data_IF_250387809901
#
_entry.id   IF_250387809901
#
_cell.length_a   1.000
_cell.length_b   1.000
_cell.length_c   1.000
_cell.angle_alpha   90.00
_cell.angle_beta   90.00
_cell.angle_gamma   90.00
#
_symmetry.space_group_name_H-M   'P 1'
#
loop_
_entity.id
_entity.type
_entity.pdbx_description
1 polymer ?
#
# COMPACT_ATOMS: atom_id res chain seq x y z
N UNK A 1 -7.92 -3.34 -8.14
CA UNK A 1 -6.40 -3.71 -7.60
C UNK A 1 -6.34 -4.40 -6.39
N UNK A 2 -5.28 -5.25 -5.87
CA UNK A 2 -5.33 -6.47 -5.03
C UNK A 2 -3.88 -5.44 -4.24
N UNK A 3 -4.49 -5.39 -2.91
CA UNK A 3 -3.24 -4.71 -1.71
C UNK A 3 -3.29 -5.61 -0.73
N UNK A 4 -1.98 -5.81 -0.15
CA UNK A 4 -2.03 -6.58 1.37
C UNK A 4 -1.14 -5.10 1.62
N UNK A 5 -2.10 -4.41 3.08
CA UNK A 5 -1.33 -3.67 3.33
C UNK A 5 -1.45 -3.66 5.41
N UNK A 6 -0.43 -3.81 5.83
CA UNK A 6 -0.21 -3.91 7.00
C UNK A 6 -0.33 -2.49 8.00
N UNK A 7 -1.13 -2.21 9.24
CA UNK A 7 -1.74 -0.96 9.86
C UNK A 7 -0.71 -1.17 10.93
N UNK A 8 0.07 0.14 11.02
CA UNK A 8 0.69 0.37 12.60
C UNK A 8 -0.34 0.69 13.94
N UNK A 9 -0.66 0.57 14.45
CA UNK A 9 -1.40 1.33 15.42
C UNK A 9 -0.57 2.53 16.48
N UNK A 10 0.82 2.15 16.64
CA UNK A 10 1.45 2.81 17.38
C UNK A 10 2.31 3.88 16.26
N UNK A 11 2.61 3.93 14.85
CA UNK A 11 3.19 4.95 14.75
C UNK A 11 1.76 5.41 13.62
N UNK A 12 0.21 5.37 14.11
CA UNK A 12 -0.90 5.76 13.33
C UNK A 12 -0.57 5.66 11.54
N UNK A 13 -0.22 4.82 11.18
CA UNK A 13 0.18 5.05 9.65
C UNK A 13 -0.22 3.16 8.77
N UNK A 14 -0.12 3.48 7.84
CA UNK A 14 -0.37 2.03 7.08
C UNK A 14 0.71 1.83 6.24
N UNK A 15 1.60 0.61 5.75
CA UNK A 15 1.96 0.06 4.41
C UNK A 15 1.66 -0.41 3.57
N UNK A 16 1.85 -0.70 2.34
CA UNK A 16 1.86 -1.58 1.36
C UNK A 16 2.31 -2.67 1.14
N UNK A 17 2.06 -4.12 2.12
CA UNK A 17 3.15 -4.86 1.83
C UNK A 17 3.09 -5.77 0.12
N UNK A 18 2.29 -5.96 -0.41
CA UNK A 18 2.31 -6.48 -1.93
C UNK A 18 1.41 -5.75 -2.20
N UNK A 19 1.57 -5.86 -3.92
CA UNK A 19 0.76 -4.95 -5.20
C UNK A 19 1.15 -6.06 -6.62
N UNK A 20 -0.54 -6.09 -6.74
CA UNK A 20 0.09 -6.88 -8.26
C UNK A 20 0.31 -8.20 -8.46
N UNK A 21 0.36 -8.81 -7.23
CA UNK A 21 1.62 -10.27 -7.43
C UNK A 21 3.05 -9.85 -6.90
N UNK A 22 3.99 -8.84 -6.63
CA UNK A 22 4.98 -8.33 -6.27
C UNK A 22 4.84 -8.17 -4.78
N UNK A 23 5.80 -8.46 -4.49
CA UNK A 23 6.26 -8.66 -2.91
C UNK A 23 7.49 -8.08 -2.44
N UNK A 24 8.23 -7.76 -1.06
CA UNK A 24 9.25 -7.51 -0.69
C UNK A 24 9.65 -6.00 -1.60
N UNK A 25 8.87 -5.23 -2.03
CA UNK A 25 9.47 -4.16 -2.49
C UNK A 25 10.74 -3.43 -1.51
N UNK A 26 11.80 -3.04 -2.13
CA UNK A 26 13.00 -2.83 -1.52
C UNK A 26 12.54 -1.34 -1.07
N UNK A 27 12.94 -0.69 -0.04
CA UNK A 27 13.40 0.94 -0.04
C UNK A 27 13.98 2.00 -0.88
N UNK A 28 15.36 0.91 -2.00
CA UNK A 28 15.66 1.70 -2.62
C UNK A 28 16.77 0.52 -2.86
N UNK A 29 16.65 0.16 -4.81
CA UNK A 29 17.12 -0.57 -5.97
C UNK A 29 18.40 0.28 -6.30
N UNK A 30 19.28 -0.70 -6.19
CA UNK A 30 20.62 -0.26 -6.53
C UNK A 30 21.39 -0.48 -8.15
N UNK A 31 21.97 0.30 -8.35
CA UNK A 31 21.60 0.48 -10.02
C UNK A 31 22.86 -0.60 -10.72
N UNK A 32 23.14 -0.98 -11.66
CA UNK A 32 22.05 -1.50 -12.56
C UNK A 32 20.80 -2.52 -11.93
N UNK A 33 19.76 -2.29 -12.21
CA UNK A 33 18.74 -3.20 -11.14
C UNK A 33 18.07 -4.03 -12.69
N UNK A 34 18.39 -5.40 -12.26
CA UNK A 34 18.64 -6.31 -13.33
C UNK A 34 16.73 -6.68 -13.19
N UNK A 35 16.27 -6.36 -12.34
CA UNK A 35 14.96 -6.66 -12.19
C UNK A 35 13.67 -5.33 -12.37
N UNK A 36 14.38 -4.03 -13.04
CA UNK A 36 14.22 -3.07 -13.91
C UNK A 36 13.12 -2.26 -12.52
N UNK A 37 13.15 -2.61 -11.21
CA UNK A 37 11.92 -2.10 -10.62
C UNK A 37 12.87 -0.10 -10.54
N UNK A 38 11.56 0.71 -10.06
CA UNK A 38 11.77 1.46 -10.11
C UNK A 38 13.19 2.17 -8.76
N UNK A 39 13.61 2.74 -8.81
CA UNK A 39 14.46 3.50 -7.34
C UNK A 39 13.53 3.92 -6.20
N UNK A 40 12.41 3.54 -6.74
CA UNK A 40 11.58 4.76 -5.19
C UNK A 40 10.25 3.64 -5.04
N UNK A 41 10.18 2.48 -5.76
CA UNK A 41 8.69 1.71 -6.11
C UNK A 41 7.88 1.58 -4.91
N UNK A 42 8.86 1.89 -3.70
CA UNK A 42 7.97 1.43 -2.26
C UNK A 42 7.25 3.10 -2.06
N UNK A 43 7.96 4.06 -2.56
CA UNK A 43 6.86 4.89 -2.08
C UNK A 43 6.21 5.51 -2.96
N UNK A 44 6.18 5.21 -4.29
CA UNK A 44 4.90 5.25 -5.24
C UNK A 44 3.71 4.32 -4.70
N UNK A 45 4.25 3.27 -4.51
CA UNK A 45 2.97 2.50 -4.31
C UNK A 45 2.47 2.51 -2.41
N UNK A 46 3.35 3.06 -1.72
CA UNK A 46 2.59 3.75 -0.35
C UNK A 46 1.81 5.28 -1.10
N UNK A 47 2.29 6.11 -2.20
CA UNK A 47 1.56 7.06 -2.30
C UNK A 47 0.45 7.11 -2.73
N UNK A 48 0.36 5.73 -4.14
CA UNK A 48 -0.99 5.51 -4.62
C UNK A 48 -2.13 5.12 -3.42
N UNK A 49 -1.62 4.40 -2.66
CA UNK A 49 -2.68 3.72 -1.62
C UNK A 49 -3.29 4.80 -0.52
N UNK A 50 -2.79 6.17 -0.68
CA UNK A 50 -2.83 7.19 -0.13
C UNK A 50 -3.79 8.11 -0.78
N UNK A 51 -3.34 8.19 -2.02
CA UNK A 51 -4.41 8.68 -3.49
C UNK A 51 -5.26 8.05 -3.51
N UNK A 52 -5.33 6.99 -3.40
CA UNK A 52 -6.85 5.76 -3.91
C UNK A 52 -7.70 6.05 -2.51
N UNK A 53 -7.35 6.05 -1.20
CA UNK A 53 -7.98 5.71 -0.14
C UNK A 53 -8.50 7.24 0.16
N UNK A 54 -8.41 8.35 -0.25
CA UNK A 54 -8.76 9.94 -0.71
C UNK A 54 -9.89 10.11 -1.75
N UNK A 55 -9.08 9.19 -2.92
CA UNK A 55 -10.27 9.15 -3.73
C UNK A 55 -11.80 8.42 -3.30
N UNK A 56 -11.53 7.12 -2.76
CA UNK A 56 -12.57 6.47 -1.78
C UNK A 56 -13.70 7.54 -0.79
N UNK A 57 -13.12 8.50 -0.37
CA UNK A 57 -13.24 9.13 0.98
C UNK A 57 -13.99 9.85 0.12
N UNK A 58 -13.90 10.75 -0.84
CA UNK A 58 -14.33 11.73 -1.50
C UNK A 58 -15.13 11.42 -2.34
N UNK A 59 -15.56 10.29 -3.34
CA UNK A 59 -16.67 9.53 -3.99
C UNK A 59 -17.77 9.24 -2.72
N UNK A 60 -17.73 8.59 -1.95
CA UNK A 60 -19.11 8.39 -1.36
C UNK A 60 -18.28 7.08 -0.27
N UNK A 61 -18.50 6.69 1.05
CA UNK A 61 -17.95 5.57 1.71
C UNK A 61 -18.65 4.68 1.31
N UNK A 62 -18.92 3.43 1.35
CA UNK A 62 -19.31 2.32 1.47
C UNK A 62 -19.88 1.65 2.75
N UNK A 63 -21.56 2.09 3.28
CA UNK A 63 -21.76 2.28 4.53
C UNK A 63 -21.78 1.31 5.16
N UNK A 64 -21.52 -0.11 4.56
CA UNK A 64 -21.12 -1.48 5.47
C UNK A 64 -19.52 -1.14 5.96
N UNK A 65 -19.63 -1.19 7.14
CA UNK A 65 -18.70 -1.45 8.46
C UNK A 65 -18.51 -3.12 8.26
N UNK A 66 -17.25 -3.25 7.41
CA UNK A 66 -16.36 -4.77 7.88
C UNK A 66 -17.04 -5.38 9.48
N UNK A 67 -17.79 -6.39 9.53
CA UNK A 67 -17.43 -6.97 10.58
C UNK A 67 -15.69 -7.70 11.04
N UNK A 68 -14.99 -6.62 11.78
CA UNK A 68 -13.73 -6.68 11.83
C UNK A 68 -14.10 -7.66 12.99
N UNK A 69 -13.95 -8.61 13.26
CA UNK A 69 -13.70 -9.86 14.12
C UNK A 69 -12.43 -10.24 14.47
N UNK A 70 -12.27 -8.98 15.85
CA UNK A 70 -10.60 -9.55 16.50
C UNK A 70 -10.52 -10.89 17.10
N UNK A 71 -9.96 -11.93 16.40
CA UNK A 71 -9.52 -13.56 16.64
C UNK A 71 -8.60 -13.30 17.80
#
# INVERSE_FOLDING_TARGET
PTMQVRVYHDACTAEVMSYQNHRNFQPHYSQPNPLMYQRDEKIQVNRFLGEWLTHCLRAGRSLKVPDITFS
#
